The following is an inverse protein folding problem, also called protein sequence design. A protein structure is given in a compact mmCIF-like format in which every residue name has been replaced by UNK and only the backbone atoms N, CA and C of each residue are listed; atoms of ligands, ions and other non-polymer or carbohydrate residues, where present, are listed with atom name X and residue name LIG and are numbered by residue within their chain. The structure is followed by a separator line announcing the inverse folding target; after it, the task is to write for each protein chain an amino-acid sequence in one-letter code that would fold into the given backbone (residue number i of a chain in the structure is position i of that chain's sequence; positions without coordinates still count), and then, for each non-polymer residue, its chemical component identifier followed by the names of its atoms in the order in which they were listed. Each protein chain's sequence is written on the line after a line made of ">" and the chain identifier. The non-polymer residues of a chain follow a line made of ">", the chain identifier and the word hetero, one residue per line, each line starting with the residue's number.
data_IF_283410487346
#
_entry.id   IF_283410487346
#
_cell.length_a   1.000
_cell.length_b   1.000
_cell.length_c   1.000
_cell.angle_alpha   90.00
_cell.angle_beta   90.00
_cell.angle_gamma   90.00
#
_symmetry.space_group_name_H-M   'P 1'
#
loop_
_entity.id
_entity.type
_entity.pdbx_description
1 polymer ?
#
# COMPACT_ATOMS: atom_id res chain seq x y z
N UNK A 1 7.80 -16.54 -33.16
CA UNK A 1 8.52 -16.40 -31.53
C UNK A 1 8.49 -15.07 -31.08
N UNK A 2 8.64 -13.95 -31.83
CA UNK A 2 8.94 -12.98 -31.35
C UNK A 2 7.62 -11.93 -30.68
N UNK A 3 6.35 -12.19 -31.69
CA UNK A 3 4.86 -11.72 -31.01
C UNK A 3 4.59 -12.69 -29.58
N UNK A 4 5.19 -13.74 -29.38
CA UNK A 4 4.61 -14.59 -28.04
C UNK A 4 5.40 -13.96 -26.83
N UNK A 5 6.92 -13.92 -27.13
CA UNK A 5 7.77 -13.14 -26.29
C UNK A 5 6.89 -12.05 -25.65
N UNK A 6 6.75 -10.46 -26.77
CA UNK A 6 6.13 -9.52 -26.51
C UNK A 6 5.01 -9.53 -25.95
N UNK A 7 4.30 -10.47 -26.39
CA UNK A 7 2.57 -10.55 -25.44
C UNK A 7 3.05 -11.45 -23.74
N UNK A 8 3.88 -12.24 -23.44
CA UNK A 8 4.35 -12.97 -22.69
C UNK A 8 4.81 -11.87 -21.59
N UNK A 9 5.48 -10.93 -22.05
CA UNK A 9 6.68 -9.75 -21.05
C UNK A 9 4.94 -8.93 -21.03
N UNK A 10 4.36 -8.31 -21.80
CA UNK A 10 3.09 -7.39 -21.50
C UNK A 10 2.47 -8.17 -20.74
N UNK A 11 1.89 -9.00 -20.44
CA UNK A 11 1.32 -9.95 -19.39
C UNK A 11 1.92 -9.92 -18.02
N UNK A 12 3.03 -10.05 -18.45
CA UNK A 12 4.03 -9.77 -16.94
C UNK A 12 4.17 -8.68 -16.47
N UNK A 13 4.44 -7.44 -17.27
CA UNK A 13 4.78 -6.01 -17.10
C UNK A 13 3.32 -5.25 -16.45
N UNK A 14 1.92 -5.66 -16.60
CA UNK A 14 0.56 -5.02 -16.55
C UNK A 14 0.05 -5.66 -15.46
N UNK A 15 0.48 -7.39 -14.82
CA UNK A 15 -0.03 -7.31 -14.17
C UNK A 15 0.51 -7.38 -12.66
N UNK A 16 1.42 -8.65 -13.08
CA UNK A 16 2.99 -8.34 -11.75
C UNK A 16 3.95 -7.31 -11.42
N UNK A 17 4.31 -6.67 -12.82
CA UNK A 17 5.33 -5.66 -12.78
C UNK A 17 4.63 -4.37 -12.22
N UNK A 18 3.23 -4.30 -12.12
CA UNK A 18 2.71 -2.73 -11.75
C UNK A 18 2.74 -3.19 -10.13
N UNK A 19 1.96 -4.57 -9.57
CA UNK A 19 1.78 -4.79 -8.45
C UNK A 19 3.30 -4.50 -7.16
N UNK A 20 4.09 -5.14 -8.14
CA UNK A 20 5.44 -5.08 -7.37
C UNK A 20 5.88 -3.72 -7.48
N UNK A 21 6.11 -3.24 -8.15
CA UNK A 21 6.71 -1.58 -8.38
C UNK A 21 5.33 -0.37 -7.24
N UNK A 22 4.11 -0.88 -7.10
CA UNK A 22 3.20 0.06 -6.52
C UNK A 22 3.92 -0.87 -5.10
N UNK A 23 4.20 -1.89 -4.79
CA UNK A 23 4.44 -2.27 -3.34
C UNK A 23 5.57 -2.05 -2.85
N UNK A 24 6.64 -1.94 -4.01
CA UNK A 24 7.98 -1.39 -3.39
C UNK A 24 7.77 0.21 -3.14
N UNK A 25 6.88 1.02 -3.86
CA UNK A 25 6.53 2.65 -3.77
C UNK A 25 6.36 2.59 -1.84
N UNK A 26 4.97 1.81 -1.71
CA UNK A 26 4.46 1.61 -0.55
C UNK A 26 5.67 1.49 0.44
N UNK A 27 6.54 0.64 0.61
CA UNK A 27 7.87 0.23 1.66
C UNK A 27 8.18 1.12 1.61
N UNK A 28 8.85 1.94 0.24
CA UNK A 28 9.75 2.63 0.40
C UNK A 28 9.93 4.51 1.44
N UNK A 29 8.11 4.01 1.47
CA UNK A 29 7.26 5.75 2.09
C UNK A 29 7.51 5.24 3.80
N UNK A 30 7.14 3.30 4.07
CA UNK A 30 7.07 3.14 5.18
C UNK A 30 8.71 3.21 5.64
N UNK A 31 9.73 2.61 5.10
CA UNK A 31 10.67 2.63 5.30
C UNK A 31 11.67 4.16 5.96
N UNK A 32 11.26 5.51 4.91
CA UNK A 32 11.26 6.52 5.13
C UNK A 32 10.84 7.13 6.12
N UNK A 33 9.76 6.73 6.67
CA UNK A 33 8.69 7.17 8.00
C UNK A 33 9.57 6.57 9.36
N UNK A 34 9.92 5.55 8.91
CA UNK A 34 10.77 4.60 10.14
C UNK A 34 12.24 5.52 10.42
N UNK A 35 12.67 5.36 9.17
CA UNK A 35 13.77 5.86 9.46
C UNK A 35 13.95 7.45 10.23
N UNK A 36 13.25 8.55 9.64
CA UNK A 36 13.25 9.48 10.05
C UNK A 36 12.53 9.82 11.82
N UNK A 37 11.37 9.03 12.07
CA UNK A 37 11.10 8.64 13.10
C UNK A 37 12.30 8.08 14.03
N UNK A 38 13.05 7.35 14.01
CA UNK A 38 14.18 6.70 14.66
C UNK A 38 13.82 5.72 15.19
N UNK A 39 14.76 4.33 15.94
CA UNK A 39 14.37 3.41 16.17
C UNK A 39 13.29 3.16 17.40
N UNK A 40 13.73 4.01 18.28
CA UNK A 40 12.75 4.25 19.60
C UNK A 40 11.45 4.49 19.51
N UNK A 41 11.10 6.04 19.13
CA UNK A 41 9.51 6.42 18.69
C UNK A 41 9.29 5.57 17.44
N UNK A 42 9.96 5.00 16.51
CA UNK A 42 9.51 4.17 15.33
C UNK A 42 8.48 2.86 16.22
N UNK A 43 9.57 2.35 16.82
CA UNK A 43 9.07 0.85 17.25
C UNK A 43 7.45 1.37 18.48
N UNK A 44 7.38 2.13 19.00
CA UNK A 44 6.22 2.92 19.90
C UNK A 44 4.91 2.80 19.28
N UNK A 45 5.63 3.87 17.84
CA UNK A 45 4.84 3.96 16.59
C UNK A 45 3.45 2.69 16.33
N UNK A 46 4.85 1.91 15.77
CA UNK A 46 4.43 0.89 15.00
C UNK A 46 3.95 0.03 15.93
N UNK A 47 3.94 -0.13 17.09
CA UNK A 47 3.10 -0.64 18.61
C UNK A 47 1.68 -0.10 18.59
N UNK A 48 1.36 0.93 18.51
CA UNK A 48 -0.11 1.94 18.89
C UNK A 48 -0.45 1.32 16.94
N UNK A 49 -0.13 1.53 16.45
CA UNK A 49 -0.45 1.36 15.15
C UNK A 49 -0.94 0.22 14.47
N UNK A 50 -0.06 -0.84 15.15
CA UNK A 50 -0.27 -2.19 14.93
C UNK A 50 -1.83 -2.39 15.58
N UNK A 51 -2.21 -2.30 16.11
CA UNK A 51 -3.40 -2.61 17.20
C UNK A 51 -4.37 -3.20 16.10
N UNK A 52 -4.76 -1.81 14.99
CA UNK A 52 -5.71 -1.89 13.65
C UNK A 52 -5.00 -2.47 11.93
N UNK A 53 -3.85 -2.29 12.14
CA UNK A 53 -3.06 -2.30 10.68
C UNK A 53 -2.84 -4.02 10.65
N UNK A 54 -2.53 -4.29 11.53
CA UNK A 54 -1.81 -5.77 11.79
C UNK A 54 -3.01 -6.75 11.34
N UNK A 55 -4.03 -7.06 12.63
CA UNK A 55 -4.74 -7.70 12.17
C UNK A 55 -5.22 -7.47 10.42
N UNK A 56 -5.89 -6.71 10.56
CA UNK A 56 -5.71 -6.36 8.85
C UNK A 56 -5.01 -7.15 8.01
N UNK A 57 -3.85 -7.28 8.20
CA UNK A 57 -2.85 -7.86 7.60
C UNK A 57 -2.69 -9.14 7.54
N UNK A 58 -2.64 -9.82 8.30
CA UNK A 58 -2.51 -10.86 8.88
C UNK A 58 -4.30 -11.82 8.44
N UNK A 59 -5.58 -11.16 8.43
CA UNK A 59 -6.70 -11.55 7.77
C UNK A 59 -6.71 -11.56 6.53
N UNK A 60 -5.40 -10.64 5.56
CA UNK A 60 -5.71 -10.75 4.19
C UNK A 60 -5.09 -12.10 3.81
N UNK A 61 -3.82 -12.41 4.59
CA UNK A 61 -3.34 -13.58 4.19
C UNK A 61 -4.27 -14.88 4.37
N UNK A 62 -4.79 -14.97 5.71
CA UNK A 62 -5.89 -15.69 6.07
C UNK A 62 -7.05 -16.10 5.20
N UNK A 63 -7.56 -14.68 4.27
CA UNK A 63 -8.48 -14.80 3.40
C UNK A 63 -8.10 -15.45 2.72
N UNK A 64 -6.78 -14.97 2.11
CA UNK A 64 -6.83 -15.46 0.73
C UNK A 64 -5.61 -17.58 0.69
N UNK A 65 -5.46 -18.10 2.05
CA UNK A 65 -5.31 -19.03 2.01
C UNK A 65 -6.83 -19.57 2.20
N UNK A 66 -7.44 -19.40 2.32
CA UNK A 66 -9.28 -20.08 2.56
C UNK A 66 -9.58 -19.98 0.89
N UNK A 67 -9.65 -19.08 0.12
CA UNK A 67 -9.93 -18.69 -1.47
C UNK A 67 -9.16 -19.58 -1.92
N UNK A 68 -7.71 -19.95 -1.20
CA UNK A 68 -7.07 -20.92 -2.15
C UNK A 68 -6.25 -22.29 -2.01
N UNK A 69 -7.16 -23.06 -1.17
CA UNK A 69 -7.58 -24.51 -0.75
C UNK A 69 -6.15 -24.15 0.07
N UNK A 70 -5.54 -23.37 0.76
CA UNK A 70 -4.48 -23.81 2.15
C UNK A 70 -5.04 -23.62 3.01
N UNK A 71 -4.54 -25.21 3.80
CA UNK A 71 -4.84 -25.28 5.13
C UNK A 71 -4.23 -23.95 6.61
N UNK A 72 -4.59 -23.57 7.02
CA UNK A 72 -4.60 -22.59 8.25
C UNK A 72 -3.97 -23.62 9.26
N UNK A 73 -2.46 -23.47 9.63
CA UNK A 73 -1.93 -24.40 11.18
C UNK A 73 -2.82 -23.29 12.33
N UNK A 74 -2.08 -22.07 11.93
CA UNK A 74 -1.96 -21.26 12.87
C UNK A 74 -2.58 -19.58 12.46
N UNK A 75 -3.12 -18.55 13.51
CA UNK A 75 -3.20 -17.66 13.03
C UNK A 75 -3.11 -16.60 14.53
N UNK A 76 -1.97 -15.64 14.24
CA UNK A 76 -1.90 -14.61 15.57
C UNK A 76 -1.95 -13.10 15.26
N UNK A 77 -3.23 -12.67 15.08
CA UNK A 77 -3.67 -11.37 14.94
C UNK A 77 -2.61 -10.25 15.58
N UNK A 78 -2.22 -10.65 16.36
CA UNK A 78 -1.79 -8.97 17.38
C UNK A 78 -0.56 -9.90 18.22
N UNK A 79 0.49 -8.95 18.30
CA UNK A 79 1.90 -9.16 18.30
C UNK A 79 1.84 -9.67 20.04
N UNK A 80 2.15 -10.58 20.54
CA UNK A 80 1.85 -11.38 21.99
C UNK A 80 3.63 -11.43 23.03
N UNK A 81 3.50 -12.10 23.37
CA UNK A 81 4.90 -12.76 24.12
C UNK A 81 5.38 -13.92 23.95
N UNK A 82 4.73 -14.75 22.79
CA UNK A 82 5.18 -15.60 22.29
C UNK A 82 5.21 -15.30 20.64
N UNK A 83 5.98 -14.47 20.31
CA UNK A 83 5.85 -13.74 19.25
C UNK A 83 5.44 -12.96 18.32
N UNK A 84 5.27 -12.32 17.10
CA UNK A 84 5.08 -11.60 16.20
C UNK A 84 4.03 -12.16 15.48
N UNK A 85 2.42 -11.57 15.15
CA UNK A 85 1.44 -11.54 14.20
C UNK A 85 2.18 -12.27 13.12
N UNK A 86 1.55 -13.87 12.64
CA UNK A 86 1.47 -14.45 11.59
C UNK A 86 0.59 -15.13 11.69
N UNK A 87 -0.17 -15.61 10.00
CA UNK A 87 -1.06 -16.93 9.45
C UNK A 87 0.12 -17.87 8.74
N UNK A 88 0.26 -18.99 9.43
CA UNK A 88 0.89 -20.25 9.04
C UNK A 88 -0.16 -21.28 8.79
N UNK A 89 0.40 -21.49 7.05
CA UNK A 89 -0.58 -22.23 6.45
C UNK A 89 0.30 -23.52 5.34
N UNK A 90 -0.38 -24.38 5.41
CA UNK A 90 0.22 -25.70 4.43
C UNK A 90 0.10 -26.04 3.36
N UNK A 91 -0.02 -26.26 2.39
CA UNK A 91 -0.89 -26.74 1.41
C UNK A 91 -0.35 -27.96 -0.12
N UNK A 92 -0.76 -28.34 -0.16
CA UNK A 92 -0.94 -29.83 -1.16
C UNK A 92 0.04 -29.12 -2.67
N UNK A 93 1.43 -29.19 -2.66
CA UNK A 93 2.32 -28.93 -3.85
C UNK A 93 1.94 -29.36 -4.88
N UNK A 94 1.50 -30.42 -5.06
CA UNK A 94 1.14 -31.13 -6.28
C UNK A 94 -0.41 -30.39 -7.28
N UNK A 95 -1.38 -29.42 -6.29
CA UNK A 95 -2.29 -28.94 -6.67
C UNK A 95 -1.56 -27.43 -7.40
N UNK A 96 -1.78 -27.59 -8.52
CA UNK A 96 -1.27 -25.86 -9.28
C UNK A 96 -2.16 -25.00 -8.72
N UNK A 97 -3.53 -25.09 -8.40
CA UNK A 97 -4.64 -24.29 -7.81
C UNK A 97 -3.64 -23.30 -6.22
N UNK A 98 -3.13 -24.59 -5.91
CA UNK A 98 -2.85 -24.09 -4.72
C UNK A 98 -1.52 -23.83 -4.25
N UNK A 99 -0.25 -23.74 -5.71
CA UNK A 99 0.83 -23.57 -5.83
C UNK A 99 0.70 -22.06 -6.52
N UNK A 100 -0.25 -21.90 -7.33
CA UNK A 100 -0.71 -20.72 -7.74
C UNK A 100 -0.86 -19.66 -6.76
N UNK A 101 -2.08 -20.14 -5.79
CA UNK A 101 -2.05 -19.51 -4.34
C UNK A 101 -1.19 -18.74 -3.22
N UNK A 102 -0.21 -18.93 -3.73
CA UNK A 102 0.58 -18.67 -2.71
C UNK A 102 1.17 -16.84 -3.70
N UNK A 103 0.90 -17.08 -4.59
CA UNK A 103 0.86 -15.84 -5.02
C UNK A 103 0.18 -14.19 -4.65
N UNK A 104 -1.10 -14.53 -4.45
CA UNK A 104 -2.37 -13.82 -3.72
C UNK A 104 -2.35 -14.30 -2.52
N UNK A 105 -1.56 -15.11 -1.66
CA UNK A 105 -1.44 -15.65 -0.36
C UNK A 105 -0.53 -13.87 -0.25
N UNK A 106 0.56 -13.99 -0.81
CA UNK A 106 1.03 -12.92 0.03
C UNK A 106 0.73 -11.11 -0.86
N UNK A 107 -0.15 -11.19 -1.97
CA UNK A 107 -1.40 -10.05 -1.89
C UNK A 107 -2.02 -9.47 -0.85
N UNK A 108 -2.50 -10.85 -0.47
CA UNK A 108 -3.57 -10.83 0.60
C UNK A 108 -3.90 -9.64 1.19
N UNK A 109 -2.64 -9.66 1.94
CA UNK A 109 -2.68 -8.22 2.95
C UNK A 109 -3.18 -6.36 2.21
N UNK A 110 -2.51 -6.45 1.15
CA UNK A 110 -2.94 -5.26 0.25
C UNK A 110 -4.12 -5.17 -0.60
N UNK A 111 -4.72 -6.16 -0.74
CA UNK A 111 -5.85 -6.11 -1.53
C UNK A 111 -7.33 -6.23 -0.72
N UNK A 112 -6.73 -6.99 0.55
CA UNK A 112 -8.00 -6.27 2.00
C UNK A 112 -7.84 -4.90 2.27
N UNK A 113 -6.30 -4.64 2.41
CA UNK A 113 -6.25 -3.00 3.03
C UNK A 113 -6.97 -1.80 2.02
N UNK A 114 -6.85 -2.44 0.54
CA UNK A 114 -7.03 -1.48 -0.29
C UNK A 114 -8.87 -1.88 -0.17
N UNK A 115 -9.49 -2.67 0.01
CA UNK A 115 -11.18 -3.11 0.00
C UNK A 115 -11.72 -1.88 1.28
N UNK A 116 -11.04 -3.13 2.29
CA UNK A 116 -11.33 -1.74 3.57
C UNK A 116 -10.97 -0.33 3.22
N UNK A 117 -9.74 0.16 2.99
CA UNK A 117 -9.95 1.81 2.80
C UNK A 117 -10.79 2.46 1.76
N UNK A 118 -11.63 1.86 1.08
CA UNK A 118 -11.93 2.20 -0.09
C UNK A 118 -13.84 2.12 0.29
N UNK A 119 -13.85 1.33 1.52
CA UNK A 119 -14.93 1.15 2.21
C UNK A 119 -15.37 2.25 3.12
N UNK A 120 -14.41 2.36 3.90
CA UNK A 120 -13.94 3.73 4.92
C UNK A 120 -14.18 5.15 4.15
N UNK A 121 -13.75 4.98 3.39
CA UNK A 121 -13.52 6.53 2.35
C UNK A 121 -15.09 6.34 2.24
N UNK A 122 -15.44 5.45 1.38
CA UNK A 122 -16.91 5.72 0.73
C UNK A 122 -18.04 5.63 1.84
N UNK A 123 -17.86 4.97 3.31
CA UNK A 123 -18.62 5.76 4.55
C UNK A 123 -19.01 6.46 4.75
N UNK A 124 -17.44 7.32 4.94
CA UNK A 124 -16.65 8.35 6.02
C UNK A 124 -17.07 9.75 4.97
N UNK A 125 -15.87 9.36 4.07
CA UNK A 125 -15.60 10.35 3.05
C UNK A 125 -16.20 10.69 2.13
N UNK A 126 -17.62 10.49 1.49
CA UNK A 126 -18.10 10.29 0.25
C UNK A 126 -17.53 11.24 -0.61
N UNK A 127 -17.64 12.62 -0.39
CA UNK A 127 -17.19 12.80 -1.44
C UNK A 127 -15.71 13.01 -1.65
N UNK A 128 -14.59 12.62 -1.18
CA UNK A 128 -13.27 12.90 -1.57
C UNK A 128 -13.81 10.85 -2.28
N UNK A 129 -14.36 9.95 -1.90
CA UNK A 129 -14.52 9.08 -2.91
C UNK A 129 -15.39 9.03 -4.07
N UNK A 130 -15.93 9.75 -4.16
CA UNK A 130 -16.95 10.92 -5.38
C UNK A 130 -15.49 11.08 -6.58
N UNK A 131 -14.84 11.62 -6.12
CA UNK A 131 -14.06 12.44 -6.95
C UNK A 131 -12.25 11.30 -7.39
N UNK A 132 -12.61 10.36 -6.39
CA UNK A 132 -11.43 9.07 -6.72
C UNK A 132 -12.17 8.52 -7.80
N UNK A 133 -13.42 8.12 -7.49
CA UNK A 133 -14.20 7.13 -8.87
C UNK A 133 -14.60 8.07 -10.05
N UNK A 134 -14.81 9.48 -10.27
CA UNK A 134 -14.06 10.19 -11.38
C UNK A 134 -12.95 10.16 -11.80
N UNK A 135 -11.75 9.69 -11.33
CA UNK A 135 -10.46 9.53 -11.86
C UNK A 135 -10.60 8.32 -12.38
N UNK A 136 -11.04 7.31 -11.13
CA UNK A 136 -10.84 5.81 -12.36
C UNK A 136 -11.58 5.53 -13.30
N UNK A 137 -12.53 5.99 -14.00
CA UNK A 137 -13.53 6.32 -14.93
C UNK A 137 -12.85 7.09 -16.32
N UNK A 138 -11.65 8.13 -16.02
CA UNK A 138 -11.38 9.08 -16.57
C UNK A 138 -9.92 8.59 -17.39
N UNK A 139 -9.08 7.91 -16.44
CA UNK A 139 -7.82 7.34 -16.62
C UNK A 139 -7.43 6.13 -17.55
N UNK A 140 -8.59 5.57 -17.81
CA UNK A 140 -8.45 4.51 -19.09
C UNK A 140 -8.40 4.96 -20.20
N UNK A 141 -8.81 6.07 -20.63
CA UNK A 141 -9.20 6.49 -21.75
C UNK A 141 -7.66 7.45 -22.33
N UNK A 142 -6.55 7.54 -21.44
CA UNK A 142 -5.00 7.80 -21.73
C UNK A 142 -4.80 8.94 -22.02
N UNK A 143 -5.67 9.79 -21.70
CA UNK A 143 -5.61 11.18 -21.79
C UNK A 143 -5.89 12.18 -21.36
N UNK A 144 -5.86 11.95 -19.91
CA UNK A 144 -5.91 12.79 -18.72
C UNK A 144 -4.91 13.65 -18.70
N UNK A 145 -4.64 15.33 -19.01
CA UNK A 145 -3.70 16.09 -18.94
C UNK A 145 -2.98 15.88 -17.28
N UNK A 146 -2.02 16.39 -16.86
CA UNK A 146 -1.52 16.95 -15.40
C UNK A 146 -2.06 17.13 -15.38
N UNK A 147 -2.65 18.31 -15.00
CA UNK A 147 -3.65 19.28 -14.99
C UNK A 147 -4.85 18.81 -13.91
N UNK A 148 -5.20 18.13 -14.87
CA UNK A 148 -6.81 17.48 -14.16
C UNK A 148 -5.96 16.29 -12.89
N UNK A 149 -5.02 15.63 -12.81
CA UNK A 149 -4.30 14.46 -11.92
C UNK A 149 -4.48 15.92 -10.53
N UNK A 150 -4.13 16.94 -10.72
CA UNK A 150 -3.58 18.12 -9.37
C UNK A 150 -5.17 18.52 -8.96
N UNK A 151 -5.58 18.51 -9.71
CA UNK A 151 -7.09 19.21 -9.44
C UNK A 151 -8.14 18.17 -8.97
N UNK A 152 -7.42 16.46 -8.90
CA UNK A 152 -8.07 15.66 -8.37
C UNK A 152 -7.58 15.49 -6.79
N UNK A 153 -6.34 15.69 -7.05
CA UNK A 153 -5.43 15.48 -5.44
C UNK A 153 -6.46 16.81 -4.23
N UNK A 154 -6.17 17.68 -4.97
CA UNK A 154 -6.68 19.02 -4.45
C UNK A 154 -8.59 19.04 -4.21
N UNK A 155 -9.31 18.16 -4.69
CA UNK A 155 -10.41 17.94 -4.41
C UNK A 155 -10.79 16.81 -3.37
N UNK A 156 -10.03 15.39 -4.09
CA UNK A 156 -9.90 14.26 -2.59
C UNK A 156 -9.48 14.90 -1.41
N UNK A 157 -8.49 15.82 -1.06
CA UNK A 157 -7.65 16.53 -0.17
C UNK A 157 -8.67 17.36 0.68
N UNK A 158 -9.63 18.35 -0.21
CA UNK A 158 -10.72 19.05 0.21
C UNK A 158 -11.84 18.09 1.00
N UNK A 159 -12.23 17.14 0.00
CA UNK A 159 -13.36 16.02 0.60
C UNK A 159 -13.13 15.56 2.18
N UNK A 160 -11.78 15.21 2.23
CA UNK A 160 -11.27 14.47 3.79
C UNK A 160 -11.03 15.62 4.87
N UNK A 161 -11.00 17.30 4.74
CA UNK A 161 -11.09 18.10 5.24
C UNK A 161 -12.38 18.84 5.54
N UNK A 162 -13.28 18.94 4.72
CA UNK A 162 -14.77 19.50 4.47
C UNK A 162 -15.61 18.76 4.82
N UNK A 163 -15.51 17.43 4.99
CA UNK A 163 -16.99 16.37 4.69
C UNK A 163 -17.20 15.96 6.09
N UNK A 164 -18.86 16.82 5.92
CA UNK A 164 -18.85 16.90 7.56
C UNK A 164 -20.83 15.76 7.51
N UNK A 165 -20.56 14.58 6.59
CA UNK A 165 -21.77 13.54 6.87
C UNK A 165 -22.03 13.62 8.09
N UNK A 166 -20.82 12.68 8.46
CA UNK A 166 -20.61 12.62 10.03
C UNK A 166 -19.70 13.18 10.85
N UNK A 167 -20.27 12.31 12.63
CA UNK A 167 -19.64 13.14 13.34
C UNK A 167 -18.26 13.46 13.64
N UNK A 168 -17.39 14.50 14.15
CA UNK A 168 -16.23 14.46 13.95
C UNK A 168 -15.43 13.97 14.53
N UNK A 169 -15.72 12.68 16.01
CA UNK A 169 -15.13 11.60 16.27
C UNK A 169 -15.25 10.35 15.49
N UNK A 170 -16.09 10.16 14.24
CA UNK A 170 -16.72 9.28 13.13
C UNK A 170 -15.24 9.58 12.57
N UNK A 171 -15.12 10.88 11.94
CA UNK A 171 -14.23 11.25 10.84
C UNK A 171 -12.82 11.02 11.30
N UNK A 172 -12.65 11.38 12.92
CA UNK A 172 -11.27 11.21 13.58
C UNK A 172 -10.64 9.75 13.29
N UNK A 173 -11.74 8.89 14.45
CA UNK A 173 -11.90 6.99 13.97
C UNK A 173 -11.03 6.55 12.67
N UNK A 174 -12.13 7.31 11.48
CA UNK A 174 -12.10 6.73 10.28
C UNK A 174 -10.29 7.22 9.89
N UNK A 175 -9.97 8.30 10.29
CA UNK A 175 -8.92 9.46 10.00
C UNK A 175 -7.43 8.20 10.56
N UNK A 176 -8.00 7.79 11.90
CA UNK A 176 -6.99 7.36 12.55
C UNK A 176 -6.72 5.06 12.37
N UNK A 177 -8.07 5.11 11.80
CA UNK A 177 -7.74 3.58 11.58
C UNK A 177 -7.21 3.97 9.82
N UNK A 178 -7.47 4.62 8.50
CA UNK A 178 -7.15 4.25 7.70
C UNK A 178 -5.16 4.85 7.89
N UNK A 179 -4.84 5.54 8.37
CA UNK A 179 -3.44 5.60 9.13
C UNK A 179 -2.90 4.60 9.39
N UNK A 180 -3.48 3.75 10.64
CA UNK A 180 -3.29 2.56 10.89
C UNK A 180 -2.92 1.67 9.72
N UNK A 181 -3.84 1.48 8.86
CA UNK A 181 -3.86 0.58 7.92
C UNK A 181 -2.96 0.97 6.93
N UNK A 182 -2.79 1.87 6.34
CA UNK A 182 -1.86 2.65 5.15
C UNK A 182 -0.22 1.99 5.68
N UNK A 183 0.04 2.23 7.12
CA UNK A 183 1.46 1.63 7.56
C UNK A 183 1.54 0.12 7.44
N UNK A 184 0.10 -0.75 7.29
CA UNK A 184 0.38 -2.02 7.47
C UNK A 184 0.21 -2.57 6.51
N UNK A 185 0.12 -2.54 5.17
CA UNK A 185 -0.59 -2.34 3.83
C UNK A 185 0.27 -2.35 3.07
N UNK A 186 1.61 -3.38 3.42
CA UNK A 186 2.92 -3.22 2.73
C UNK A 186 3.19 -4.65 2.65
N UNK A 187 4.25 -5.02 1.17
CA UNK A 187 4.76 -6.12 0.88
C UNK A 187 5.81 -6.58 1.98
N UNK A 188 6.02 -7.52 2.77
CA UNK A 188 6.87 -7.73 3.60
C UNK A 188 8.02 -8.20 3.39
N UNK A 189 9.32 -8.81 3.42
CA UNK A 189 10.08 -9.74 2.83
C UNK A 189 9.49 -10.66 3.10
N UNK A 190 8.82 -11.52 4.12
CA UNK A 190 8.25 -13.14 4.19
C UNK A 190 6.77 -13.06 2.92
N UNK A 191 6.10 -11.98 2.80
CA UNK A 191 5.33 -11.66 1.68
C UNK A 191 5.82 -12.17 0.27
N UNK A 192 7.27 -11.14 0.00
CA UNK A 192 7.59 -11.28 -1.37
C UNK A 192 7.84 -13.03 -1.51
N UNK A 193 8.42 -13.58 -0.55
CA UNK A 193 9.22 -14.53 -0.32
C UNK A 193 8.39 -15.94 -0.50
N UNK A 194 6.92 -15.64 0.09
CA UNK A 194 5.85 -16.64 0.08
C UNK A 194 5.35 -16.32 -1.71
N UNK A 195 5.42 -15.16 -2.17
CA UNK A 195 5.10 -14.91 -3.80
C UNK A 195 6.07 -15.34 -4.67
N UNK A 196 7.01 -16.09 -4.31
CA UNK A 196 8.21 -16.14 -5.48
C UNK A 196 7.60 -17.60 -5.55
N UNK A 197 6.93 -18.64 -4.36
CA UNK A 197 6.45 -19.62 -4.97
C UNK A 197 5.21 -20.25 -5.89
N UNK A 198 4.73 -18.86 -6.01
CA UNK A 198 3.33 -18.84 -6.72
C UNK A 198 3.84 -18.95 -8.16
N UNK A 199 5.53 -17.66 -8.39
CA UNK A 199 5.69 -17.10 -9.73
C UNK A 199 5.66 -18.89 -11.11
N UNK A 200 6.03 -20.09 -10.81
CA UNK A 200 6.04 -20.40 -11.83
C UNK A 200 4.96 -20.86 -12.07
N UNK A 201 3.85 -21.34 -11.14
CA UNK A 201 2.44 -21.41 -11.64
C UNK A 201 1.92 -20.11 -12.63
N UNK A 202 1.88 -19.39 -11.96
CA UNK A 202 1.77 -17.81 -13.00
C UNK A 202 2.51 -17.88 -14.45
N UNK A 203 3.36 -17.98 -14.18
CA UNK A 203 4.36 -18.17 -15.62
C UNK A 203 3.84 -19.01 -16.33
N UNK A 204 3.59 -19.96 -16.13
CA UNK A 204 2.82 -20.92 -16.46
C UNK A 204 1.62 -20.60 -17.35
N UNK A 205 0.88 -19.97 -16.68
CA UNK A 205 -0.89 -19.58 -16.73
C UNK A 205 -0.36 -18.35 -18.08
N UNK A 206 0.78 -17.30 -17.81
CA UNK A 206 0.81 -16.39 -18.80
C UNK A 206 1.14 -16.89 -19.81
N UNK A 207 2.27 -17.58 -19.90
CA UNK A 207 2.59 -18.59 -21.30
C UNK A 207 1.81 -18.99 -21.90
N UNK A 208 0.73 -19.67 -21.37
CA UNK A 208 -0.82 -20.60 -22.67
C UNK A 208 -1.05 -19.13 -22.67
N UNK A 209 -1.77 -18.06 -21.92
CA UNK A 209 -2.18 -17.12 -22.51
C UNK A 209 -1.39 -16.18 -23.40
N UNK A 210 -0.55 -16.33 -23.64
CA UNK A 210 0.07 -15.35 -24.29
C UNK A 210 0.19 -16.36 -25.83
N UNK A 211 0.40 -17.78 -25.62
CA UNK A 211 0.27 -18.55 -26.62
C UNK A 211 -1.01 -18.57 -27.57
N UNK A 212 -2.23 -18.66 -26.69
CA UNK A 212 -3.26 -18.59 -27.11
C UNK A 212 -3.72 -17.51 -28.02
N UNK A 213 -3.40 -16.16 -27.34
CA UNK A 213 -3.33 -14.68 -28.09
C UNK A 213 -2.98 -14.64 -29.54
N UNK A 214 -1.69 -15.41 -29.46
CA UNK A 214 -0.34 -15.37 -30.55
C UNK A 214 -0.83 -16.10 -31.90
N UNK A 215 -1.77 -17.17 -31.30
CA UNK A 215 -2.20 -18.28 -32.02
C UNK A 215 -3.44 -17.60 -33.04
N UNK A 216 -4.47 -17.00 -32.25
CA UNK A 216 -5.81 -16.12 -32.41
C UNK A 216 -5.22 -14.97 -33.67
N UNK A 217 -3.91 -14.69 -33.85
CA UNK A 217 -3.66 -13.27 -34.84
C UNK A 217 -3.98 -12.18 -33.88
N UNK A 218 -3.04 -10.91 -34.52
CA UNK A 218 -2.68 -9.88 -33.65
C UNK A 218 -4.13 -8.97 -33.43
N UNK A 219 -4.82 -9.06 -33.88
CA UNK A 219 -6.20 -8.51 -32.90
C UNK A 219 -6.62 -9.17 -31.83
N UNK A 220 -5.98 -10.32 -31.39
CA UNK A 220 -6.50 -11.07 -30.53
C UNK A 220 -5.35 -10.42 -29.33
N UNK A 221 -4.04 -10.27 -29.53
CA UNK A 221 -2.67 -9.83 -28.92
C UNK A 221 -3.44 -8.58 -28.74
N UNK A 222 -3.50 -7.53 -29.49
CA UNK A 222 -3.80 -6.31 -29.34
C UNK A 222 -5.21 -5.49 -28.10
N UNK A 223 -6.26 -6.39 -28.30
CA UNK A 223 -7.37 -6.37 -27.47
C UNK A 223 -6.65 -6.70 -26.14
N UNK A 224 -6.28 -8.37 -26.07
CA UNK A 224 -5.54 -8.81 -24.57
C UNK A 224 -4.28 -7.61 -24.30
N UNK A 225 -3.43 -6.86 -24.91
CA UNK A 225 -3.33 -5.44 -24.45
C UNK A 225 -3.70 -4.73 -24.05
N UNK A 226 -4.66 -4.10 -24.93
CA UNK A 226 -5.77 -3.02 -24.45
C UNK A 226 -6.39 -3.73 -23.09
N UNK A 227 -6.95 -4.71 -22.97
CA UNK A 227 -7.52 -4.99 -21.55
C UNK A 227 -6.65 -4.62 -20.39
N UNK A 228 -5.05 -5.28 -20.66
CA UNK A 228 -4.45 -5.72 -19.56
C UNK A 228 -3.87 -4.08 -19.20
N UNK A 229 -3.70 -3.32 -20.41
CA UNK A 229 -3.35 -2.00 -19.71
C UNK A 229 -4.58 -1.58 -18.93
N UNK A 230 -5.64 -1.46 -19.60
CA UNK A 230 -6.95 -0.65 -18.52
C UNK A 230 -6.61 -1.30 -16.92
N UNK A 231 -6.50 -2.47 -16.88
CA UNK A 231 -6.40 -3.35 -15.77
C UNK A 231 -5.31 -2.64 -15.08
N UNK A 232 -3.95 -2.73 -15.79
CA UNK A 232 -2.75 -1.91 -14.88
C UNK A 232 -3.28 -0.55 -14.62
N UNK A 233 -3.81 -0.06 -15.73
CA UNK A 233 -4.47 1.37 -14.70
C UNK A 233 -4.87 1.62 -13.58
N UNK A 234 -6.00 0.41 -13.15
CA UNK A 234 -7.11 0.33 -12.90
C UNK A 234 -6.23 -0.01 -11.30
N UNK A 235 -5.42 -0.84 -11.23
CA UNK A 235 -4.28 -1.47 -10.11
C UNK A 235 -3.67 -0.36 -9.46
N UNK A 236 -2.56 0.43 -10.71
CA UNK A 236 -2.14 1.73 -10.48
C UNK A 236 -2.64 2.72 -9.66
N UNK A 237 -4.00 3.32 -9.92
CA UNK A 237 -5.06 3.86 -9.23
C UNK A 237 -5.42 3.02 -7.81
N UNK A 238 -5.74 2.17 -7.65
CA UNK A 238 -5.56 1.65 -6.49
C UNK A 238 -4.84 1.68 -5.49
N UNK A 239 -3.51 1.63 -5.48
CA UNK A 239 -2.37 1.26 -5.19
C UNK A 239 -2.14 3.02 -4.46
N UNK A 240 -2.34 3.96 -5.66
CA UNK A 240 -2.12 5.61 -5.64
C UNK A 240 -2.61 5.66 -4.05
N UNK A 241 -3.66 5.55 -4.00
CA UNK A 241 -4.37 5.77 -2.23
C UNK A 241 -3.72 5.44 -1.47
N UNK A 242 -3.05 4.20 -1.47
CA UNK A 242 -2.38 3.34 -0.47
C UNK A 242 -0.95 4.60 -0.03
N UNK A 243 -0.21 4.94 -1.23
CA UNK A 243 0.62 6.04 -1.34
C UNK A 243 0.35 7.12 -1.10
N UNK A 244 -0.37 7.59 -1.20
CA UNK A 244 -1.04 9.12 -0.73
C UNK A 244 -1.73 9.16 0.67
N UNK A 245 -1.88 7.92 1.06
CA UNK A 245 -1.77 8.40 2.70
C UNK A 245 -0.46 7.85 2.94
N UNK A 246 0.49 6.74 2.44
CA UNK A 246 2.23 6.67 2.57
C UNK A 246 2.66 7.86 2.87
N UNK A 247 2.79 9.24 1.78
CA UNK A 247 2.92 9.98 1.76
C UNK A 247 2.20 11.48 2.76
N UNK A 248 1.37 11.27 3.18
CA UNK A 248 0.77 12.20 4.12
C UNK A 248 1.22 12.09 5.23
N UNK A 249 1.43 10.67 5.57
CA UNK A 249 2.04 9.66 7.22
C UNK A 249 3.52 10.55 7.01
N UNK A 250 4.37 10.01 6.12
CA UNK A 250 6.21 10.64 5.73
C UNK A 250 6.03 12.40 6.16
N UNK A 251 5.07 13.52 5.40
CA UNK A 251 4.46 14.41 5.67
C UNK A 251 4.62 14.86 7.36
N UNK A 252 3.97 14.66 6.94
CA UNK A 252 3.53 14.29 9.03
C UNK A 252 4.77 14.31 9.69
N UNK A 253 5.45 13.19 9.78
CA UNK A 253 6.61 12.97 10.59
C UNK A 253 7.54 13.94 10.45
N UNK A 254 7.79 14.31 8.95
CA UNK A 254 8.75 15.44 8.83
C UNK A 254 8.84 16.87 9.74
N UNK A 255 7.51 16.90 9.79
CA UNK A 255 6.91 18.05 10.14
C UNK A 255 7.05 18.15 11.63
N UNK A 256 6.84 17.06 12.25
CA UNK A 256 6.67 16.83 13.47
C UNK A 256 8.19 16.86 14.00
N UNK A 257 9.37 16.34 13.05
CA UNK A 257 10.79 16.37 13.30
C UNK A 257 11.43 17.72 13.39
N UNK A 258 10.72 18.68 11.84
CA UNK A 258 10.68 20.19 11.98
C UNK A 258 10.60 20.73 13.32
N UNK A 259 9.32 20.53 13.58
CA UNK A 259 8.62 21.57 14.88
C UNK A 259 9.69 21.21 16.20
N UNK A 260 10.21 19.51 16.20
CA UNK A 260 10.91 19.33 17.65
C UNK A 260 12.38 20.00 17.37
N UNK A 261 12.79 20.12 16.18
CA UNK A 261 14.21 20.64 16.37
C UNK A 261 14.38 22.24 16.41
N UNK A 262 13.47 22.90 16.12
CA UNK A 262 12.99 24.61 15.95
C UNK A 262 13.09 24.55 17.51
N UNK A 263 11.79 23.91 17.93
CA UNK A 263 11.60 23.86 19.68
C UNK A 263 12.84 23.78 20.22
N UNK A 264 14.30 22.85 20.07
CA UNK A 264 15.08 22.37 20.67
C UNK A 264 15.99 23.91 20.29
N UNK A 265 16.25 24.14 19.26
CA UNK A 265 16.71 25.24 19.06
C UNK A 265 16.48 26.66 19.63
N UNK A 266 15.29 26.94 19.82
CA UNK A 266 14.87 28.16 20.75
C UNK A 266 14.88 28.00 21.61
N UNK A 267 14.80 26.40 22.78
CA UNK A 267 15.41 26.29 23.96
C UNK A 267 16.40 26.67 24.73
N UNK A 268 17.49 26.07 23.38
CA UNK A 268 18.94 26.30 23.50
C UNK A 268 18.93 27.97 23.68
N UNK A 269 18.91 28.56 22.50
CA UNK A 269 18.89 30.40 22.46
C UNK A 269 18.85 30.42 23.67
N UNK A 270 17.54 29.96 23.90
CA UNK A 270 17.09 30.60 25.33
C UNK A 270 17.61 30.86 26.92
N UNK A 271 18.15 29.20 26.95
CA UNK A 271 19.23 28.85 27.79
C UNK A 271 20.27 29.63 28.16
N UNK A 272 20.95 30.37 26.58
CA UNK A 272 22.00 30.91 27.16
C UNK A 272 22.19 32.34 28.00
N UNK A 273 22.34 32.38 29.44
CA UNK A 273 22.88 33.12 29.37
C UNK A 273 24.49 33.74 29.23
N UNK A 274 24.53 35.08 28.74
CA UNK A 274 25.81 35.12 28.72
C UNK A 274 26.67 35.10 30.06
N UNK A 275 28.11 34.63 30.22
CA UNK A 275 28.48 34.76 31.07
C UNK A 275 28.94 36.33 31.12
N UNK A 276 28.75 37.15 32.44
CA UNK A 276 28.84 38.11 32.86
C UNK A 276 30.25 38.19 32.98
N UNK A 277 31.17 37.77 32.86
CA UNK A 277 33.04 37.67 32.81
C UNK A 277 33.02 38.92 32.51
N UNK A 278 32.69 40.40 33.05
CA UNK A 278 33.50 41.54 33.10
C UNK A 278 34.53 41.21 34.68
N UNK A 279 35.39 41.00 34.85
CA UNK A 279 36.35 40.67 35.99
C UNK A 279 37.13 42.62 35.60
N UNK A 280 36.29 43.43 35.67
CA UNK A 280 37.10 44.52 35.85
C UNK A 280 37.94 44.36 37.10
N UNK A 281 39.67 44.01 37.03
CA UNK A 281 40.55 44.19 37.56
C UNK A 281 41.64 45.28 37.24
N UNK A 282 41.67 46.14 38.06
CA UNK A 282 42.37 47.25 37.95
C UNK A 282 44.16 46.64 38.44
#
# INVERSE_FOLDING_TARGET
>A
MEAFILCFLRIVLYTLGVVIACGLAVEICYRLCFLFMGQKVGRRFWLVTSFLGTPVHELGHALMCLLFAHRIENIRLIPTRAGGPVVEHSYNKRNPYAVFGNLWIGLGPMLLGIALTLAVLQWVYPASMQSYRTVLRTLPGGDAPNEQLIGWIEQFLRGLLTEQTRAWWVRLLAAVALFSMALHIRLSASDVLGMLRGLPAYAVIAAVVALVATWMGEDAVNALTFKLHQGAWLLASLFSLILLLGLAQLALVLLCRLLLALFRTWRSIRSYEPDDEYDEDE
#
